data_IF_588471761920
#
_entry.id   IF_588471761920
#
_cell.length_a   1.000
_cell.length_b   1.000
_cell.length_c   1.000
_cell.angle_alpha   90.00
_cell.angle_beta   90.00
_cell.angle_gamma   90.00
#
_symmetry.space_group_name_H-M   'P 1'
#
loop_
_entity.id
_entity.type
_entity.pdbx_description
1 polymer ?
#
# COMPACT_ATOMS: atom_id res chain seq x y z
N UNK A 1 23.52 6.02 -21.75
CA UNK A 1 22.91 6.91 -20.50
C UNK A 1 21.97 7.93 -20.92
N UNK A 2 20.49 7.48 -21.02
CA UNK A 2 19.74 8.83 -21.19
C UNK A 2 19.43 9.57 -19.74
N UNK A 3 20.10 10.66 -19.70
CA UNK A 3 20.31 11.96 -18.35
C UNK A 3 19.04 12.39 -18.36
N UNK A 4 17.81 11.34 -17.99
CA UNK A 4 16.71 12.45 -17.55
C UNK A 4 17.00 13.31 -16.53
N UNK A 5 17.62 13.01 -15.85
CA UNK A 5 17.71 13.92 -14.57
C UNK A 5 19.50 14.08 -14.18
N UNK A 6 19.82 15.45 -13.59
CA UNK A 6 21.39 15.68 -13.20
C UNK A 6 21.82 14.94 -11.80
N UNK A 7 21.19 13.56 -11.64
CA UNK A 7 21.92 13.09 -10.83
C UNK A 7 22.86 13.36 -10.10
N UNK A 8 24.07 13.71 -10.52
CA UNK A 8 25.35 13.95 -9.55
C UNK A 8 24.78 15.27 -8.65
N UNK A 9 24.56 16.37 -9.62
CA UNK A 9 23.58 17.41 -8.48
C UNK A 9 22.64 17.30 -7.68
N UNK A 10 21.92 16.11 -8.30
CA UNK A 10 20.38 15.67 -6.96
C UNK A 10 21.34 15.19 -5.72
N UNK A 11 21.95 13.99 -6.27
CA UNK A 11 22.65 13.42 -4.98
C UNK A 11 23.59 14.13 -3.95
N UNK A 12 24.43 15.37 -4.80
CA UNK A 12 25.16 15.69 -3.69
C UNK A 12 24.78 16.90 -3.06
N UNK A 13 22.87 16.98 -3.28
CA UNK A 13 22.66 17.89 -2.08
C UNK A 13 22.35 16.99 -1.06
N UNK A 14 22.14 15.69 -0.97
CA UNK A 14 22.03 14.54 0.08
C UNK A 14 23.29 14.30 1.34
N UNK A 15 23.52 14.21 2.19
CA UNK A 15 24.32 14.10 3.21
C UNK A 15 24.99 12.34 3.24
N UNK A 16 25.47 12.15 2.16
CA UNK A 16 26.23 10.80 1.92
C UNK A 16 27.50 10.99 1.80
N UNK A 17 27.66 9.59 1.95
CA UNK A 17 29.70 9.62 1.83
C UNK A 17 30.09 8.91 0.73
N UNK A 18 31.39 9.53 0.21
CA UNK A 18 32.00 8.94 -0.88
C UNK A 18 31.81 9.46 -2.25
N UNK A 19 32.33 9.03 -3.24
CA UNK A 19 32.16 9.71 -4.08
C UNK A 19 31.10 9.05 -5.90
N UNK A 20 30.08 9.17 -6.31
CA UNK A 20 28.71 8.41 -7.42
C UNK A 20 29.95 8.05 -8.06
N UNK A 21 29.24 6.63 -7.48
CA UNK A 21 29.74 5.32 -9.08
C UNK A 21 28.56 5.57 -10.19
N UNK A 22 27.08 4.88 -9.96
CA UNK A 22 26.58 5.00 -10.48
C UNK A 22 25.32 5.32 -9.86
N UNK A 23 23.80 5.58 -10.72
CA UNK A 23 22.80 5.81 -10.54
C UNK A 23 21.46 5.19 -11.81
N UNK A 24 21.14 4.14 -11.60
CA UNK A 24 20.37 3.57 -12.49
C UNK A 24 18.78 3.05 -11.97
N UNK A 25 17.90 2.85 -12.50
CA UNK A 25 16.61 2.76 -12.31
C UNK A 25 16.65 1.24 -11.75
N UNK A 26 15.73 1.29 -10.68
CA UNK A 26 15.57 0.06 -9.84
C UNK A 26 14.08 -0.32 -9.35
N UNK A 27 13.52 -1.38 -9.55
CA UNK A 27 12.52 -2.14 -8.96
C UNK A 27 11.36 -1.66 -10.17
N UNK A 28 10.01 -2.23 -10.13
CA UNK A 28 9.08 -1.98 -10.98
C UNK A 28 8.33 -1.02 -10.30
N UNK A 29 8.07 -0.28 -9.26
CA UNK A 29 7.15 1.02 -9.07
C UNK A 29 6.95 1.60 -10.40
N UNK A 30 5.41 1.40 -9.88
CA UNK A 30 4.56 2.23 -10.90
C UNK A 30 4.25 3.84 -10.58
N UNK A 31 4.28 4.13 -9.70
CA UNK A 31 4.23 5.59 -8.89
C UNK A 31 5.02 6.77 -8.74
N UNK A 32 6.14 6.06 -8.09
CA UNK A 32 7.44 6.95 -8.59
C UNK A 32 8.67 6.31 -8.95
N UNK A 33 9.65 7.01 -9.57
CA UNK A 33 10.64 7.04 -10.49
C UNK A 33 11.58 6.77 -9.16
N UNK A 34 12.09 5.41 -9.20
CA UNK A 34 13.13 4.53 -8.46
C UNK A 34 14.41 4.27 -8.71
N UNK A 35 15.24 5.00 -7.95
CA UNK A 35 16.51 4.43 -8.53
C UNK A 35 17.44 4.17 -7.41
N UNK A 36 18.76 3.30 -7.72
CA UNK A 36 19.70 2.42 -6.82
C UNK A 36 21.09 3.66 -7.49
N UNK A 37 21.26 4.10 -6.37
CA UNK A 37 22.69 4.79 -5.90
C UNK A 37 23.61 4.45 -5.81
N UNK A 38 24.95 3.47 -5.90
CA UNK A 38 26.14 3.20 -5.71
C UNK A 38 26.95 4.60 -5.45
N UNK A 39 27.97 4.52 -4.15
CA UNK A 39 28.72 5.32 -4.04
C UNK A 39 29.98 5.07 -3.54
N UNK A 40 31.10 5.02 -3.82
CA UNK A 40 32.34 4.51 -3.32
C UNK A 40 32.43 5.17 -2.31
N UNK A 41 32.67 5.06 -0.76
CA UNK A 41 33.15 5.10 0.36
C UNK A 41 34.19 4.40 0.85
N UNK A 42 35.86 5.20 0.66
CA UNK A 42 37.38 4.66 0.56
C UNK A 42 37.04 3.46 0.21
N UNK A 43 36.62 2.57 -1.26
CA UNK A 43 36.99 1.43 -1.57
C UNK A 43 35.79 0.61 -1.06
N UNK A 44 34.90 0.77 -0.50
CA UNK A 44 33.56 0.48 0.05
C UNK A 44 32.15 0.59 -0.93
N UNK A 45 31.36 0.07 -1.41
CA UNK A 45 29.94 0.25 -2.32
C UNK A 45 29.35 0.55 -0.90
N UNK A 46 28.80 1.44 -1.00
CA UNK A 46 27.33 2.06 -0.22
C UNK A 46 26.33 2.05 -1.23
N UNK A 47 25.19 1.47 -0.50
CA UNK A 47 23.84 1.96 -1.48
C UNK A 47 22.73 2.80 -0.64
N UNK A 48 22.34 3.12 -1.68
CA UNK A 48 20.87 4.42 -1.46
C UNK A 48 19.85 3.94 -2.70
N UNK A 49 18.74 4.35 -1.83
CA UNK A 49 17.32 4.61 -2.67
C UNK A 49 17.18 5.91 -3.35
N UNK A 50 17.16 6.56 -4.33
CA UNK A 50 16.80 7.65 -4.66
C UNK A 50 15.88 7.79 -5.32
N UNK A 51 14.27 8.44 -4.99
CA UNK A 51 13.15 8.32 -5.70
C UNK A 51 12.74 9.81 -6.12
N UNK A 52 12.20 10.07 -7.28
CA UNK A 52 11.62 11.37 -7.09
C UNK A 52 10.11 11.07 -7.10
N UNK A 53 9.40 12.11 -6.69
CA UNK A 53 7.72 12.14 -6.37
C UNK A 53 7.64 12.44 -6.90
N UNK A 54 5.86 11.59 -6.82
CA UNK A 54 4.95 11.70 -8.11
C UNK A 54 3.98 12.97 -7.63
N UNK A 55 4.31 14.28 -7.66
CA UNK A 55 3.88 15.45 -7.53
C UNK A 55 2.50 16.07 -8.19
N UNK A 56 2.20 14.83 -8.94
CA UNK A 56 0.92 14.94 -9.44
C UNK A 56 -0.39 14.39 -8.86
N UNK A 57 0.43 12.68 -8.31
CA UNK A 57 -0.49 12.66 -7.56
C UNK A 57 -0.55 12.87 -5.85
N UNK A 58 0.96 13.42 -5.49
CA UNK A 58 0.57 13.80 -4.24
C UNK A 58 1.20 15.42 -4.02
N UNK A 59 0.68 16.19 -4.11
CA UNK A 59 0.60 17.73 -4.74
C UNK A 59 1.07 18.29 -3.59
N UNK A 60 0.85 18.22 -2.44
CA UNK A 60 1.79 18.44 -1.45
C UNK A 60 2.33 17.72 -0.13
N UNK A 61 3.96 17.65 -1.26
CA UNK A 61 5.14 16.78 -1.20
C UNK A 61 5.34 17.44 0.78
N UNK A 62 5.30 18.57 0.93
CA UNK A 62 5.24 19.03 2.80
C UNK A 62 4.63 17.97 3.56
N UNK A 63 3.52 18.26 3.38
CA UNK A 63 2.85 16.99 4.40
C UNK A 63 2.84 15.52 3.73
N UNK A 64 3.46 14.85 2.38
CA UNK A 64 3.73 13.78 2.52
C UNK A 64 5.32 13.49 2.91
N UNK A 65 6.20 14.11 2.80
CA UNK A 65 7.37 14.03 3.87
C UNK A 65 7.18 14.14 5.09
N UNK A 66 5.94 14.90 5.67
CA UNK A 66 5.74 15.26 6.87
C UNK A 66 5.59 13.68 7.75
N UNK A 67 4.57 13.06 6.95
CA UNK A 67 3.92 11.84 7.61
C UNK A 67 5.14 10.59 7.60
N UNK A 68 5.84 10.49 6.37
CA UNK A 68 6.84 9.85 6.04
C UNK A 68 8.43 10.10 7.20
N UNK A 69 8.70 11.09 7.66
CA UNK A 69 9.45 11.40 8.31
C UNK A 69 8.88 11.20 9.98
N UNK A 70 7.67 11.42 10.57
CA UNK A 70 7.57 11.23 11.65
C UNK A 70 6.98 9.69 12.00
N UNK A 71 6.97 8.96 10.87
CA UNK A 71 6.66 7.27 11.04
C UNK A 71 7.85 6.29 11.03
N UNK A 72 8.78 7.49 10.36
CA UNK A 72 9.94 6.52 10.11
C UNK A 72 10.98 6.47 11.46
N UNK A 73 11.11 8.14 11.53
CA UNK A 73 11.38 8.37 13.14
C UNK A 73 10.96 7.41 14.23
N UNK A 74 9.80 7.39 13.99
CA UNK A 74 9.23 6.66 15.16
C UNK A 74 9.61 5.27 15.32
N UNK A 75 9.29 4.36 14.37
CA UNK A 75 9.83 3.22 13.78
C UNK A 75 11.12 3.01 14.11
N UNK A 76 12.29 3.71 13.80
CA UNK A 76 13.57 4.25 14.33
C UNK A 76 13.85 3.78 15.75
N UNK A 77 13.51 4.42 16.06
CA UNK A 77 13.26 4.56 17.75
C UNK A 77 12.86 3.71 18.45
N UNK A 78 11.93 3.29 18.04
CA UNK A 78 11.30 1.68 18.33
C UNK A 78 12.01 0.29 18.06
N UNK A 79 12.82 0.44 17.14
CA UNK A 79 14.12 -0.11 16.84
C UNK A 79 14.81 -0.40 17.71
N UNK A 80 15.67 0.44 18.02
CA UNK A 80 16.22 0.44 18.93
C UNK A 80 16.11 -0.02 20.20
N UNK A 81 15.01 0.78 20.53
CA UNK A 81 14.64 0.67 22.10
C UNK A 81 14.49 -0.70 22.44
N UNK A 82 14.13 -1.90 21.40
CA UNK A 82 14.29 -3.46 21.73
C UNK A 82 15.14 -4.07 20.86
N UNK A 83 16.62 -3.49 20.65
CA UNK A 83 17.80 -3.49 20.58
C UNK A 83 17.78 -4.22 18.74
N UNK A 84 17.05 -4.18 17.84
CA UNK A 84 17.67 -4.25 16.77
C UNK A 84 17.67 -3.26 16.08
N UNK A 85 17.62 -3.78 14.01
CA UNK A 85 18.70 -3.18 13.64
C UNK A 85 18.07 -2.31 12.78
N UNK A 86 18.14 -0.57 13.37
CA UNK A 86 16.98 0.01 12.29
C UNK A 86 17.56 0.53 11.10
N UNK A 87 18.69 0.20 10.26
CA UNK A 87 19.05 0.42 8.78
C UNK A 87 18.83 -0.78 8.12
N UNK A 88 17.89 -1.67 8.85
CA UNK A 88 17.34 -3.39 8.38
C UNK A 88 15.89 -3.10 8.35
N UNK A 89 15.45 -2.76 9.82
CA UNK A 89 14.16 -3.36 9.52
C UNK A 89 13.37 -2.35 9.45
N UNK A 90 13.44 -1.00 9.15
CA UNK A 90 12.40 -0.13 8.78
C UNK A 90 12.99 1.04 7.52
N UNK A 91 12.49 1.52 7.30
CA UNK A 91 12.80 2.83 5.76
C UNK A 91 13.60 4.27 6.97
N UNK A 92 14.67 4.37 6.11
CA UNK A 92 15.98 5.27 7.25
C UNK A 92 15.70 6.25 6.08
N UNK A 93 15.34 7.77 6.03
CA UNK A 93 15.90 8.86 5.03
C UNK A 93 16.79 9.48 5.33
N UNK A 94 18.07 9.73 4.48
CA UNK A 94 19.10 10.71 4.00
C UNK A 94 18.43 11.74 3.61
N UNK A 95 18.78 12.69 5.14
CA UNK A 95 18.62 14.35 4.74
C UNK A 95 19.74 14.94 3.92
N UNK A 96 19.05 15.62 3.60
CA UNK A 96 19.94 16.35 2.92
C UNK A 96 20.78 17.49 3.29
N UNK A 97 21.89 18.46 3.06
CA UNK A 97 22.81 19.00 3.80
C UNK A 97 22.48 19.78 4.59
N UNK A 98 21.97 20.27 4.62
CA UNK A 98 20.89 22.29 5.19
C UNK A 98 19.46 21.22 6.21
N UNK A 99 19.62 19.83 6.05
CA UNK A 99 18.47 19.22 7.33
C UNK A 99 17.08 18.86 6.36
N UNK A 100 16.66 19.04 5.45
CA UNK A 100 15.82 18.45 4.68
C UNK A 100 15.67 17.08 4.49
N UNK A 101 13.98 16.80 4.32
CA UNK A 101 13.98 15.12 4.39
C UNK A 101 13.88 15.19 2.48
N UNK A 102 13.95 16.03 2.15
CA UNK A 102 13.85 16.02 0.46
C UNK A 102 14.44 17.27 -0.36
N UNK A 103 14.16 17.30 -1.33
CA UNK A 103 14.89 18.54 -2.16
C UNK A 103 14.10 18.73 -4.19
N UNK A 104 14.35 19.80 -3.86
CA UNK A 104 13.66 20.24 -5.34
C UNK A 104 14.64 20.51 -6.42
N UNK A 105 14.31 20.28 -7.58
CA UNK A 105 15.15 20.25 -8.51
C UNK A 105 14.49 20.35 -9.86
N UNK A 106 14.33 21.72 -10.38
CA UNK A 106 13.71 21.40 -11.77
C UNK A 106 11.90 21.38 -11.70
N UNK A 107 11.31 21.63 -10.74
CA UNK A 107 9.95 21.20 -10.42
C UNK A 107 9.92 19.95 -10.18
N UNK A 108 10.70 19.51 -9.88
CA UNK A 108 11.20 17.33 -9.46
C UNK A 108 11.48 17.50 -8.23
N UNK A 109 10.54 16.74 -7.45
CA UNK A 109 11.07 16.34 -6.19
C UNK A 109 12.17 15.54 -5.68
N UNK A 110 12.59 15.16 -4.99
CA UNK A 110 13.17 13.53 -4.82
C UNK A 110 14.04 13.79 -3.18
N UNK A 111 13.14 12.27 -2.80
CA UNK A 111 13.94 12.17 -1.93
C UNK A 111 15.32 11.08 -1.57
N UNK A 112 15.47 10.38 -0.40
CA UNK A 112 16.53 9.32 -0.43
C UNK A 112 16.28 8.59 1.09
N UNK A 113 16.69 7.43 0.41
CA UNK A 113 16.67 6.27 1.49
C UNK A 113 17.95 5.53 1.51
N UNK A 114 18.24 5.24 3.09
CA UNK A 114 19.60 3.83 3.10
C UNK A 114 18.81 2.80 2.13
N UNK A 115 20.00 2.52 1.44
CA UNK A 115 19.15 0.70 0.97
C UNK A 115 19.61 -0.34 1.75
N UNK A 116 18.57 -0.99 1.75
CA UNK A 116 18.35 -2.54 2.78
C UNK A 116 18.85 -3.61 2.13
N UNK A 117 20.37 -3.87 2.56
CA UNK A 117 20.84 -4.95 2.14
C UNK A 117 20.67 -6.36 2.41
N UNK A 118 20.39 -7.51 1.37
CA UNK A 118 20.68 -8.84 1.88
C UNK A 118 18.81 -8.67 2.30
N UNK A 119 17.78 -8.26 1.32
CA UNK A 119 16.44 -8.56 1.27
C UNK A 119 15.91 -8.22 0.39
N UNK A 120 14.83 -8.88 -0.58
CA UNK A 120 13.78 -8.83 -1.51
C UNK A 120 12.64 -8.65 -1.61
N UNK A 121 11.94 -7.88 -2.16
CA UNK A 121 11.15 -7.91 -2.53
C UNK A 121 10.04 -8.94 -3.51
N UNK A 122 8.78 -9.03 -3.26
CA UNK A 122 7.69 -10.11 -4.19
C UNK A 122 6.76 -9.79 -5.24
N UNK A 123 6.75 -9.91 -6.52
CA UNK A 123 5.41 -9.23 -6.86
C UNK A 123 4.10 -10.23 -6.62
N UNK A 124 4.58 -11.39 -6.40
CA UNK A 124 2.86 -12.18 -6.39
C UNK A 124 3.35 -13.21 -5.13
N UNK A 125 2.61 -14.09 -4.49
CA UNK A 125 2.54 -14.76 -3.51
C UNK A 125 3.35 -15.99 -4.23
N UNK A 126 4.57 -16.83 -3.72
CA UNK A 126 4.94 -17.55 -4.65
C UNK A 126 4.98 -18.95 -3.98
N UNK A 127 4.88 -18.93 -2.12
CA UNK A 127 5.03 -19.56 -1.05
C UNK A 127 4.03 -19.09 -0.10
N UNK A 128 3.13 -20.09 0.42
CA UNK A 128 2.09 -19.35 1.54
C UNK A 128 2.95 -18.81 2.82
N UNK A 129 4.16 -19.39 2.63
CA UNK A 129 4.87 -19.18 3.93
C UNK A 129 5.49 -17.13 3.45
N UNK A 130 5.58 -17.00 2.32
CA UNK A 130 5.84 -15.42 1.70
C UNK A 130 5.01 -15.02 2.19
N UNK A 131 3.72 -15.37 2.06
CA UNK A 131 2.54 -14.66 2.50
C UNK A 131 2.04 -14.07 3.86
N UNK A 132 2.48 -15.47 4.76
CA UNK A 132 2.60 -15.39 6.09
C UNK A 132 3.65 -14.27 6.63
N UNK A 133 4.90 -14.44 6.06
CA UNK A 133 6.00 -13.55 6.76
C UNK A 133 5.49 -11.47 6.39
N UNK A 134 5.05 -11.91 4.78
CA UNK A 134 4.23 -10.24 4.66
C UNK A 134 3.26 -9.91 5.82
N UNK A 135 2.05 -10.80 6.04
CA UNK A 135 1.42 -10.53 7.38
C UNK A 135 2.17 -10.34 8.95
N UNK A 136 2.98 -11.13 9.00
CA UNK A 136 4.00 -11.11 10.17
C UNK A 136 4.57 -8.71 10.43
N UNK A 137 5.13 -9.08 8.77
CA UNK A 137 5.67 -7.76 8.72
C UNK A 137 4.87 -6.73 8.98
N UNK A 138 3.29 -6.52 8.49
CA UNK A 138 2.91 -5.83 8.64
C UNK A 138 1.76 -5.71 10.46
N UNK A 139 1.57 -6.35 10.46
CA UNK A 139 1.41 -7.14 12.26
C UNK A 139 2.50 -6.52 12.72
N UNK A 140 3.76 -6.67 12.76
CA UNK A 140 4.56 -6.07 13.86
C UNK A 140 4.84 -4.19 13.29
N UNK A 141 4.58 -3.50 12.14
CA UNK A 141 4.24 -2.74 11.59
C UNK A 141 3.53 -1.59 12.76
N UNK A 142 1.83 -2.03 12.19
CA UNK A 142 1.27 -1.71 13.10
C UNK A 142 1.02 -1.99 14.70
N UNK A 143 1.43 -2.72 15.02
CA UNK A 143 1.91 -2.92 16.94
C UNK A 143 3.06 -2.13 17.23
N UNK A 144 4.16 -1.89 16.52
CA UNK A 144 4.92 -0.59 16.40
C UNK A 144 4.59 0.56 16.83
N UNK A 145 3.92 0.98 15.73
CA UNK A 145 2.76 2.69 15.46
C UNK A 145 1.87 2.41 16.53
N UNK A 146 1.08 1.46 17.41
CA UNK A 146 0.38 1.49 18.16
C UNK A 146 0.09 2.59 19.26
N UNK A 147 1.38 2.97 19.50
CA UNK A 147 1.54 3.93 20.57
C UNK A 147 1.54 5.67 19.61
N UNK A 148 1.55 5.45 18.50
CA UNK A 148 1.68 6.46 17.68
C UNK A 148 0.21 7.26 17.70
N UNK A 149 0.66 8.90 18.05
CA UNK A 149 -0.89 9.42 17.52
C UNK A 149 -1.39 9.53 16.18
N UNK A 150 -1.76 9.02 15.72
CA UNK A 150 -2.27 9.31 14.16
C UNK A 150 -2.92 10.63 13.88
N UNK A 151 -3.09 11.48 15.08
CA UNK A 151 -3.84 12.92 14.89
C UNK A 151 -2.77 13.81 14.17
N UNK A 152 -1.54 13.14 14.28
CA UNK A 152 -0.24 13.93 13.61
C UNK A 152 0.42 13.87 12.73
N UNK A 153 -0.60 12.99 11.38
CA UNK A 153 -0.55 12.51 10.24
C UNK A 153 -1.27 13.84 9.95
N UNK A 154 -1.29 13.82 8.64
CA UNK A 154 -2.10 14.58 7.63
C UNK A 154 -2.60 13.53 6.51
N UNK A 155 -4.12 13.65 5.78
CA UNK A 155 -4.83 13.19 5.37
C UNK A 155 -3.61 13.42 3.71
N UNK A 156 -2.79 12.95 3.42
CA UNK A 156 -1.89 13.06 2.07
C UNK A 156 -3.07 12.79 0.64
N UNK A 157 -3.94 11.55 0.80
CA UNK A 157 -5.13 11.74 -0.38
C UNK A 157 -6.31 11.71 0.35
N UNK A 158 -7.24 12.70 0.06
CA UNK A 158 -8.17 12.88 0.92
C UNK A 158 -9.35 11.84 0.55
N UNK A 159 -10.16 11.00 1.51
CA UNK A 159 -11.08 10.23 1.21
C UNK A 159 -10.61 8.82 0.72
N UNK A 160 -9.31 8.10 0.89
CA UNK A 160 -8.25 7.76 0.21
C UNK A 160 -9.68 6.02 0.17
N UNK A 161 -9.67 5.82 1.21
CA UNK A 161 -10.67 4.45 1.89
C UNK A 161 -11.91 4.89 2.33
N UNK A 162 -12.57 6.03 2.16
CA UNK A 162 -13.91 6.48 2.44
C UNK A 162 -14.81 5.83 1.49
N UNK A 163 -15.30 4.54 1.85
CA UNK A 163 -16.14 4.16 0.97
C UNK A 163 -17.35 4.55 0.14
N UNK A 164 -17.85 5.18 1.18
CA UNK A 164 -19.14 6.77 1.52
C UNK A 164 -18.75 7.25 0.54
N UNK A 165 -17.98 7.79 0.15
CA UNK A 165 -17.84 8.64 -0.77
C UNK A 165 -16.94 8.18 -2.26
N UNK A 166 -16.39 7.29 -1.94
CA UNK A 166 -16.15 6.36 -3.26
C UNK A 166 -17.47 6.03 -3.85
N UNK A 167 -18.48 5.72 -3.35
CA UNK A 167 -19.85 5.35 -4.19
C UNK A 167 -20.66 5.96 -4.43
N UNK A 168 -20.70 7.28 -3.61
CA UNK A 168 -20.59 8.74 -4.48
C UNK A 168 -20.15 9.45 -5.32
N UNK A 169 -18.74 9.08 -5.55
CA UNK A 169 -18.19 9.17 -6.74
C UNK A 169 -18.71 8.38 -8.16
N UNK A 170 -18.85 7.18 -7.93
CA UNK A 170 -19.23 6.18 -8.81
C UNK A 170 -20.47 6.52 -9.18
N UNK A 171 -21.83 6.53 -8.25
CA UNK A 171 -23.03 7.60 -8.85
C UNK A 171 -22.94 8.33 -9.82
N UNK A 172 -22.58 9.58 -9.03
CA UNK A 172 -22.13 10.33 -10.08
C UNK A 172 -21.47 10.20 -11.47
N UNK A 173 -20.61 9.62 -11.77
CA UNK A 173 -19.94 8.56 -12.79
C UNK A 173 -20.66 8.16 -13.93
N UNK A 174 -21.53 7.36 -13.24
CA UNK A 174 -22.81 6.92 -13.46
C UNK A 174 -23.86 7.46 -14.31
N UNK A 175 -23.69 8.47 -13.55
CA UNK A 175 -25.01 9.47 -13.92
C UNK A 175 -24.44 10.81 -15.27
N UNK A 176 -23.34 11.15 -15.01
CA UNK A 176 -22.62 11.61 -15.90
C UNK A 176 -22.78 10.88 -17.38
N UNK A 177 -22.07 9.64 -16.96
CA UNK A 177 -21.81 8.86 -18.44
C UNK A 177 -20.97 9.67 -19.31
N UNK A 178 -19.49 9.81 -18.65
CA UNK A 178 -18.80 11.04 -20.06
C UNK A 178 -18.37 10.54 -20.90
N UNK A 179 -18.21 8.87 -21.14
CA UNK A 179 -17.85 7.93 -22.00
C UNK A 179 -19.11 7.34 -23.01
N UNK A 180 -20.68 7.58 -22.54
CA UNK A 180 -21.21 6.90 -23.13
C UNK A 180 -21.12 5.41 -22.52
N UNK A 181 -20.24 4.94 -21.96
CA UNK A 181 -20.31 3.36 -21.48
C UNK A 181 -20.99 2.62 -20.87
N UNK A 182 -21.98 3.56 -19.60
CA UNK A 182 -23.10 3.33 -18.80
C UNK A 182 -23.56 2.21 -19.31
N UNK A 183 -24.32 2.01 -20.34
CA UNK A 183 -25.34 0.67 -20.47
C UNK A 183 -24.70 -0.42 -21.20
N UNK A 184 -23.69 -0.77 -21.63
CA UNK A 184 -22.43 -1.55 -21.83
C UNK A 184 -22.24 -2.25 -20.48
N UNK A 185 -22.03 -1.42 -19.29
CA UNK A 185 -21.55 -2.28 -18.20
C UNK A 185 -22.92 -2.44 -17.05
N UNK A 186 -24.37 -2.39 -17.37
CA UNK A 186 -25.36 -1.83 -16.86
C UNK A 186 -25.66 -3.26 -15.79
N UNK A 187 -24.78 -4.44 -15.97
CA UNK A 187 -25.03 -5.55 -14.73
C UNK A 187 -24.24 -5.23 -13.88
N UNK A 188 -22.75 -4.87 -13.90
CA UNK A 188 -21.48 -4.27 -13.24
C UNK A 188 -22.07 -3.03 -11.98
N UNK A 189 -22.88 -2.28 -12.57
CA UNK A 189 -23.44 -1.06 -12.40
C UNK A 189 -24.54 -1.34 -11.40
N UNK A 190 -25.21 -2.43 -11.66
CA UNK A 190 -26.48 -2.84 -10.76
C UNK A 190 -25.63 -3.80 -9.31
N UNK A 191 -24.29 -4.54 -9.85
CA UNK A 191 -24.30 -5.22 -9.32
C UNK A 191 -23.36 -4.67 -8.09
N UNK A 192 -22.57 -3.26 -8.19
CA UNK A 192 -22.19 -2.38 -7.42
C UNK A 192 -23.43 -1.87 -6.36
N UNK A 193 -24.51 -1.32 -6.91
CA UNK A 193 -25.60 -0.92 -6.29
C UNK A 193 -26.43 -1.71 -5.23
N UNK A 194 -26.48 -3.07 -5.89
CA UNK A 194 -27.16 -3.82 -4.45
C UNK A 194 -26.25 -4.56 -3.49
N UNK A 195 -25.12 -4.16 -3.39
CA UNK A 195 -24.07 -4.21 -2.39
C UNK A 195 -23.83 -2.59 -1.62
N UNK A 196 -24.05 -2.08 -1.82
CA UNK A 196 -24.12 -0.17 -1.45
C UNK A 196 -24.51 -0.38 0.87
N UNK A 197 -24.61 -1.36 0.98
CA UNK A 197 -24.54 -1.41 2.45
C UNK A 197 -23.39 -1.86 2.94
N UNK A 198 -22.32 -2.00 2.11
CA UNK A 198 -21.06 -2.42 2.44
C UNK A 198 -20.16 -1.73 2.81
N UNK A 199 -20.28 0.04 2.13
CA UNK A 199 -19.84 1.08 2.35
C UNK A 199 -19.68 1.53 3.42
N UNK A 200 -20.62 1.53 4.24
CA UNK A 200 -20.70 1.75 5.73
C UNK A 200 -20.07 1.14 6.95
N UNK A 201 -20.18 0.23 6.34
CA UNK A 201 -19.42 -1.43 7.16
C UNK A 201 -18.18 -0.79 8.45
N UNK A 202 -17.25 0.13 8.07
CA UNK A 202 -16.30 0.57 8.48
C UNK A 202 -16.17 1.80 9.19
N UNK A 203 -16.42 2.96 7.92
CA UNK A 203 -16.08 3.83 7.79
C UNK A 203 -17.40 4.39 9.03
N UNK A 204 -18.68 4.15 9.31
CA UNK A 204 -19.13 4.09 10.51
C UNK A 204 -19.17 4.12 11.61
N UNK A 205 -18.38 2.72 11.81
CA UNK A 205 -17.49 2.42 13.21
C UNK A 205 -16.58 3.37 13.61
N UNK A 206 -15.48 4.05 12.75
CA UNK A 206 -14.68 5.05 12.99
C UNK A 206 -16.07 6.23 13.33
N UNK A 207 -16.31 6.69 12.83
CA UNK A 207 -16.96 7.91 12.97
C UNK A 207 -18.22 7.64 14.49
N UNK A 208 -18.50 6.61 14.59
CA UNK A 208 -19.17 6.23 16.11
C UNK A 208 -17.90 6.38 17.38
N UNK A 209 -16.50 6.08 16.62
CA UNK A 209 -15.76 5.52 18.03
C UNK A 209 -15.53 4.28 18.12
N UNK A 210 -16.28 3.33 17.88
CA UNK A 210 -15.95 1.83 17.75
C UNK A 210 -14.60 1.12 17.09
N UNK A 211 -14.67 1.69 16.13
CA UNK A 211 -12.99 1.31 15.47
C UNK A 211 -12.32 3.14 15.73
N UNK A 212 -11.06 2.51 16.27
CA UNK A 212 -10.24 3.67 16.50
C UNK A 212 -9.26 3.91 15.14
N UNK A 213 -9.46 5.36 15.24
CA UNK A 213 -8.09 5.45 14.21
C UNK A 213 -6.65 5.29 14.29
N UNK A 214 -5.97 4.32 13.60
CA UNK A 214 -4.54 4.25 13.27
C UNK A 214 -3.47 4.83 12.64
N UNK A 215 -2.64 4.77 12.64
CA UNK A 215 -1.51 4.77 11.62
C UNK A 215 -2.11 3.60 10.62
N UNK A 216 -2.02 3.46 9.19
CA UNK A 216 -2.29 2.69 8.44
C UNK A 216 -1.35 3.16 7.41
N UNK A 217 -0.94 2.06 6.66
CA UNK A 217 0.18 1.83 5.32
C UNK A 217 -0.78 2.46 4.13
N UNK A 218 -2.12 1.67 3.82
CA UNK A 218 -3.21 1.85 3.22
C UNK A 218 -3.17 1.64 1.87
N UNK A 219 -2.07 0.52 1.54
CA UNK A 219 -1.33 -0.06 0.23
C UNK A 219 -0.59 -1.43 0.77
N UNK A 220 -1.04 -2.16 1.36
CA UNK A 220 -0.48 -3.59 1.86
C UNK A 220 -0.14 -4.57 1.41
N UNK A 221 0.43 -4.35 -0.25
CA UNK A 221 0.45 -5.15 -1.07
C UNK A 221 1.88 -5.88 -0.70
N UNK A 222 2.45 -7.25 -0.64
CA UNK A 222 3.34 -8.11 -1.01
C UNK A 222 4.62 -7.58 -1.13
N UNK A 223 4.53 -6.87 -2.05
CA UNK A 223 5.50 -6.28 -2.83
C UNK A 223 5.91 -4.96 -1.75
N UNK A 224 5.69 -4.45 -1.06
CA UNK A 224 5.74 -3.43 0.10
C UNK A 224 6.40 -3.72 1.22
N UNK A 225 6.89 -5.62 1.57
CA UNK A 225 7.29 -6.01 2.54
C UNK A 225 8.36 -6.56 1.60
N UNK A 226 9.41 -6.20 2.32
CA UNK A 226 11.12 -6.92 2.12
C UNK A 226 11.09 -7.97 3.19
N UNK A 227 11.44 -8.95 2.17
CA UNK A 227 11.86 -10.46 3.07
C UNK A 227 13.35 -10.62 3.49
N UNK A 228 13.84 -11.13 4.36
CA UNK A 228 15.17 -11.51 4.59
C UNK A 228 16.09 -12.58 3.38
N UNK A 229 16.52 -12.29 2.71
CA UNK A 229 17.21 -13.18 1.86
C UNK A 229 17.67 -14.19 2.33
N UNK A 230 18.41 -14.24 3.65
CA UNK A 230 18.62 -15.32 4.32
C UNK A 230 17.82 -16.13 5.74
N UNK A 231 16.79 -15.56 5.97
CA UNK A 231 15.97 -16.61 6.52
C UNK A 231 14.95 -16.46 6.21
N UNK A 232 13.86 -16.13 5.01
CA UNK A 232 12.58 -15.20 4.49
C UNK A 232 11.73 -14.89 5.36
N UNK A 233 12.32 -14.44 6.02
CA UNK A 233 11.36 -13.51 7.11
C UNK A 233 11.41 -11.72 6.82
N UNK A 234 10.12 -11.64 7.49
CA UNK A 234 9.54 -10.39 6.99
C UNK A 234 10.01 -9.58 7.95
N UNK A 235 10.81 -8.48 7.01
CA UNK A 235 12.20 -7.63 7.81
C UNK A 235 11.60 -6.01 7.58
N UNK A 236 11.43 -5.62 6.59
CA UNK A 236 10.83 -4.35 6.61
C UNK A 236 9.26 -3.75 6.13
N UNK A 237 9.14 -3.16 6.10
CA UNK A 237 8.00 -2.52 5.60
C UNK A 237 8.33 -0.89 4.55
N UNK A 238 8.36 -1.24 3.23
CA UNK A 238 8.56 -0.15 2.53
C UNK A 238 7.41 0.72 1.60
N UNK A 239 7.78 1.78 1.01
CA UNK A 239 6.30 2.48 0.43
C UNK A 239 5.53 3.04 0.77
N UNK A 240 6.31 4.33 2.13
CA UNK A 240 5.18 4.73 2.55
C UNK A 240 4.23 5.83 2.46
N UNK A 241 4.21 6.34 1.10
CA UNK A 241 3.39 7.20 0.24
C UNK A 241 2.08 7.25 0.47
N UNK A 242 1.56 6.26 1.20
CA UNK A 242 -0.15 6.34 1.56
C UNK A 242 -0.03 6.39 3.28
N UNK A 243 1.28 6.51 4.19
CA UNK A 243 0.86 5.97 5.18
C UNK A 243 0.01 7.45 6.03
N UNK A 244 -1.08 7.19 6.35
CA UNK A 244 -2.10 8.83 6.97
C UNK A 244 -3.23 7.68 7.89
N UNK A 245 -3.82 8.24 8.76
CA UNK A 245 -4.50 8.31 9.23
C UNK A 245 -5.83 7.01 9.14
N UNK A 246 -5.84 5.52 9.44
CA UNK A 246 -6.97 5.18 8.71
C UNK A 246 -7.61 3.56 9.94
N UNK A 247 -7.57 2.70 9.11
CA UNK A 247 -8.05 1.42 9.87
C UNK A 247 -7.20 0.32 9.82
N UNK A 248 -7.15 -0.31 10.52
CA UNK A 248 -6.22 -1.81 10.26
C UNK A 248 -7.00 -2.76 9.30
N UNK A 249 -8.51 -2.64 9.77
CA UNK A 249 -9.02 -3.20 8.57
C UNK A 249 -8.95 -3.16 6.87
N UNK A 250 -8.72 -1.38 6.63
CA UNK A 250 -8.43 -1.69 5.46
C UNK A 250 -6.98 -2.02 5.50
N UNK A 251 -5.53 -2.09 5.62
CA UNK A 251 -4.65 -2.73 5.65
C UNK A 251 -4.87 -4.39 5.54
N UNK A 252 -4.88 -4.54 6.04
CA UNK A 252 -5.28 -5.97 6.61
C UNK A 252 -6.59 -6.61 5.08
N UNK A 253 -7.68 -5.74 4.46
CA UNK A 253 -8.17 -6.06 3.59
C UNK A 253 -7.72 -5.64 2.01
N UNK A 254 -6.72 -4.78 2.32
CA UNK A 254 -5.69 -5.14 1.01
C UNK A 254 -4.96 -5.93 0.31
N UNK A 255 -4.18 -6.68 1.80
CA UNK A 255 -3.31 -7.45 1.64
C UNK A 255 -4.32 -8.97 1.34
N UNK A 256 -5.25 -9.00 1.74
CA UNK A 256 -6.46 -10.10 1.31
C UNK A 256 -6.96 -9.87 -0.02
N UNK A 257 -7.17 -8.81 -0.43
CA UNK A 257 -7.46 -8.39 -1.83
C UNK A 257 -6.57 -8.98 -2.98
N UNK A 258 -5.41 -8.41 -2.66
CA UNK A 258 -4.35 -8.72 -3.57
C UNK A 258 -3.28 -10.01 -3.76
N UNK A 259 -2.79 -10.75 -2.28
CA UNK A 259 -2.77 -12.29 -1.80
C UNK A 259 -3.66 -13.09 -2.06
N UNK A 260 -4.78 -12.94 -1.99
CA UNK A 260 -5.72 -14.54 -1.43
C UNK A 260 -6.44 -14.13 -3.15
N UNK A 261 -6.06 -13.66 -4.57
CA UNK A 261 -6.55 -14.19 -5.32
C UNK A 261 -5.76 -15.39 -6.51
N UNK A 262 -6.28 -16.25 -6.59
CA UNK A 262 -5.87 -16.97 -7.74
C UNK A 262 -5.13 -17.00 -8.88
N UNK A 263 -5.60 -15.15 -9.40
CA UNK A 263 -5.52 -14.60 -10.82
C UNK A 263 -4.90 -13.43 -10.53
N UNK A 264 -4.38 -13.02 -11.88
CA UNK A 264 -4.25 -11.59 -11.85
C UNK A 264 -4.87 -10.65 -11.48
N UNK A 265 -4.62 -9.44 -11.05
CA UNK A 265 -5.52 -8.51 -11.03
C UNK A 265 -6.99 -7.79 -12.24
N UNK A 266 -5.94 -8.35 -13.42
CA UNK A 266 -6.77 -7.60 -14.69
C UNK A 266 -6.85 -9.25 -15.40
N UNK A 267 -6.82 -10.40 -14.89
CA UNK A 267 -7.55 -11.58 -15.95
C UNK A 267 -8.49 -11.57 -16.25
N UNK A 268 -8.77 -11.28 -17.29
CA UNK A 268 -10.34 -10.96 -18.39
C UNK A 268 -11.09 -12.27 -18.30
N UNK A 269 -10.57 -13.64 -17.77
CA UNK A 269 -11.56 -14.86 -17.92
C UNK A 269 -11.75 -14.81 -16.45
N UNK A 270 -13.13 -14.76 -15.91
CA UNK A 270 -13.55 -14.79 -14.33
C UNK A 270 -13.42 -15.48 -13.81
N UNK A 271 -13.37 -17.04 -14.61
CA UNK A 271 -14.12 -18.10 -14.37
C UNK A 271 -11.91 -18.57 -13.84
N UNK A 272 -11.37 -18.33 -14.31
CA UNK A 272 -10.00 -18.38 -12.96
C UNK A 272 -9.77 -17.79 -12.24
N UNK A 273 -10.29 -16.87 -11.73
CA UNK A 273 -10.69 -16.00 -10.41
C UNK A 273 -11.13 -16.30 -9.00
N UNK A 274 -10.27 -16.93 -8.43
CA UNK A 274 -10.72 -17.68 -7.54
C UNK A 274 -10.55 -17.20 -5.96
N UNK A 275 -10.92 -17.09 -4.90
CA UNK A 275 -10.80 -16.44 -3.08
C UNK A 275 -9.79 -17.97 -2.95
N UNK A 276 -8.63 -17.76 -2.57
CA UNK A 276 -7.87 -18.64 -1.65
C UNK A 276 -8.18 -18.59 -0.18
N UNK A 277 -8.95 -19.36 0.18
CA UNK A 277 -9.34 -19.10 1.77
C UNK A 277 -8.44 -19.57 2.36
N UNK A 278 -7.02 -20.48 2.16
CA UNK A 278 -6.31 -21.14 2.63
C UNK A 278 -5.07 -19.84 3.07
N UNK A 279 -5.11 -19.05 1.86
CA UNK A 279 -4.10 -18.11 1.98
C UNK A 279 -4.58 -17.43 2.78
N UNK A 280 -6.21 -16.92 2.97
CA UNK A 280 -6.81 -15.55 4.16
C UNK A 280 -6.67 -16.27 5.29
N UNK A 281 -6.22 -17.43 5.91
CA UNK A 281 -6.22 -18.05 7.10
C UNK A 281 -4.84 -17.96 7.51
N UNK A 282 -4.04 -18.36 6.45
CA UNK A 282 -1.93 -18.17 6.88
C UNK A 282 -2.23 -16.53 6.83
N UNK A 283 -2.43 -15.65 6.46
CA UNK A 283 -2.11 -14.08 6.21
C UNK A 283 -2.79 -13.83 7.82
N UNK A 284 -4.23 -14.00 8.04
CA UNK A 284 -4.69 -13.71 9.41
C UNK A 284 -3.83 -14.47 10.98
N UNK A 285 -3.31 -15.80 10.52
CA UNK A 285 -2.00 -16.63 11.67
C UNK A 285 -0.95 -15.41 11.69
N UNK A 286 -0.74 -14.92 10.67
CA UNK A 286 0.71 -14.12 10.82
C UNK A 286 0.62 -13.18 11.09
N UNK A 287 -0.63 -12.11 11.02
CA UNK A 287 -1.00 -10.61 11.23
C UNK A 287 -1.49 -10.87 12.55
N UNK A 288 -2.37 -11.47 13.43
CA UNK A 288 -2.58 -11.78 14.76
C UNK A 288 -1.61 -12.28 15.44
N UNK A 289 -0.50 -13.23 15.06
CA UNK A 289 0.97 -13.46 15.79
C UNK A 289 1.68 -12.20 16.39
N UNK A 290 1.51 -10.81 14.78
CA UNK A 290 2.79 -10.12 15.49
C UNK A 290 2.18 -8.81 15.57
N UNK A 291 0.65 -8.62 15.50
CA UNK A 291 0.31 -7.31 16.11
C UNK A 291 -0.30 -7.31 17.19
N UNK A 292 0.26 -8.46 18.05
CA UNK A 292 0.20 -8.44 19.56
C UNK A 292 -1.64 -7.82 20.18
N UNK A 293 -1.24 -7.30 21.35
CA UNK A 293 -2.56 -6.69 21.98
C UNK A 293 -2.73 -5.19 21.75
N UNK A 294 -2.36 -4.86 20.85
CA UNK A 294 -2.10 -3.58 20.35
C UNK A 294 -4.03 -3.42 19.50
N UNK A 295 -4.62 -4.41 18.86
CA UNK A 295 -5.50 -4.42 17.80
C UNK A 295 -6.55 -4.70 19.12
N UNK A 296 -8.08 -4.08 18.98
CA UNK A 296 -9.24 -3.90 19.94
C UNK A 296 -9.68 -5.43 19.66
N UNK A 297 -11.06 -5.74 20.24
CA UNK A 297 -11.56 -6.76 19.76
C UNK A 297 -12.66 -6.10 18.71
N UNK A 298 -13.11 -4.96 18.72
CA UNK A 298 -13.93 -4.60 17.54
C UNK A 298 -12.99 -4.52 16.08
N UNK A 299 -11.77 -4.59 16.28
CA UNK A 299 -10.69 -4.70 14.83
C UNK A 299 -10.60 -6.12 14.47
N UNK A 300 -10.63 -6.92 15.46
CA UNK A 300 -10.42 -8.49 15.22
C UNK A 300 -11.68 -8.77 14.76
N UNK A 301 -12.61 -8.38 14.92
CA UNK A 301 -14.13 -8.76 14.17
C UNK A 301 -14.12 -8.39 13.40
N UNK A 302 -14.13 -7.16 12.96
CA UNK A 302 -14.29 -6.67 11.26
C UNK A 302 -13.05 -6.79 10.13
N UNK A 303 -12.44 -7.75 11.02
CA UNK A 303 -11.12 -7.94 9.97
C UNK A 303 -11.49 -8.74 8.28
N UNK A 304 -12.88 -9.57 8.75
CA UNK A 304 -13.24 -10.18 7.23
C UNK A 304 -13.88 -9.31 6.45
N UNK A 305 -14.76 -8.28 7.73
CA UNK A 305 -15.49 -7.24 6.62
C UNK A 305 -14.49 -6.51 5.78
N UNK A 306 -13.43 -5.57 6.22
CA UNK A 306 -12.00 -5.14 5.85
C UNK A 306 -11.69 -5.54 4.35
N UNK A 307 -11.21 -7.44 4.81
CA UNK A 307 -11.46 -7.97 3.32
C UNK A 307 -12.38 -7.76 2.03
N UNK A 308 -13.66 -7.92 2.20
CA UNK A 308 -14.85 -7.77 1.19
C UNK A 308 -14.95 -6.69 1.12
N UNK A 309 -14.85 -5.40 2.19
CA UNK A 309 -14.52 -3.67 2.08
C UNK A 309 -13.68 -3.59 0.40
N UNK A 310 -12.57 -4.10 0.93
CA UNK A 310 -11.16 -3.28 0.18
C UNK A 310 -11.73 -3.49 -1.16
N UNK A 311 -11.60 -5.58 -1.33
CA UNK A 311 -12.25 -5.83 -2.38
C UNK A 311 -13.42 -5.34 -3.33
N UNK A 312 -14.17 -4.95 -2.91
CA UNK A 312 -15.55 -4.20 -3.19
C UNK A 312 -15.25 -2.74 -3.43
N UNK A 313 -14.50 -1.75 -2.91
CA UNK A 313 -13.80 -0.23 -3.05
C UNK A 313 -12.82 -0.31 -4.59
N UNK A 314 -12.09 -0.84 -4.39
CA UNK A 314 -11.05 -1.42 -5.18
C UNK A 314 -11.88 -1.49 -6.48
N UNK A 315 -12.89 -2.82 -7.12
CA UNK A 315 -13.44 -2.87 -8.28
C UNK A 315 -14.82 -1.82 -8.08
N UNK A 316 -15.21 -1.29 -7.53
CA UNK A 316 -15.78 0.10 -7.69
C UNK A 316 -14.67 1.68 -8.42
N UNK A 317 -13.67 1.20 -7.92
CA UNK A 317 -12.81 2.74 -8.07
C UNK A 317 -12.06 2.03 -9.56
N UNK A 318 -12.07 0.80 -10.19
CA UNK A 318 -11.40 0.42 -11.38
C UNK A 318 -13.08 0.80 -12.36
N UNK A 319 -14.25 0.04 -11.82
CA UNK A 319 -15.19 0.67 -12.56
C UNK A 319 -16.08 2.41 -12.92
N UNK A 320 -15.87 3.02 -12.10
CA UNK A 320 -15.76 4.45 -11.97
C UNK A 320 -14.61 4.91 -12.84
N UNK A 321 -13.42 4.60 -12.51
CA UNK A 321 -12.68 4.97 -13.87
C UNK A 321 -12.48 4.41 -15.44
N UNK A 322 -13.14 3.41 -15.29
CA UNK A 322 -13.69 2.90 -16.79
C UNK A 322 -14.68 3.69 -17.51
N UNK A 323 -15.82 4.32 -16.35
CA UNK A 323 -16.90 5.48 -16.68
C UNK A 323 -16.01 6.72 -16.93
N UNK A 324 -15.13 7.24 -16.76
CA UNK A 324 -14.71 8.83 -16.92
C UNK A 324 -13.45 8.23 -17.61
N UNK A 325 -13.21 7.56 -18.33
CA UNK A 325 -12.65 6.99 -19.80
C UNK A 325 -10.69 6.65 -19.37
N UNK A 326 -10.80 6.18 -18.17
CA UNK A 326 -9.37 5.53 -18.20
C UNK A 326 -8.37 6.33 -17.43
N UNK A 327 -8.53 7.43 -16.80
CA UNK A 327 -7.91 8.74 -16.69
C UNK A 327 -6.97 8.97 -14.98
N UNK A 328 -7.21 7.42 -14.36
CA UNK A 328 -6.67 7.90 -12.94
C UNK A 328 -5.51 6.36 -12.76
N UNK A 329 -6.13 5.74 -13.52
CA UNK A 329 -5.38 3.88 -13.19
C UNK A 329 -4.95 3.93 -14.68
N UNK A 330 -2.99 3.77 -14.47
CA UNK A 330 -2.56 3.32 -16.14
C UNK A 330 -3.38 2.23 -16.44
N UNK A 331 -4.05 2.09 -18.18
CA UNK A 331 -3.68 1.02 -18.63
C UNK A 331 -3.20 0.44 -20.26
N UNK A 332 -2.83 -0.68 -20.13
CA UNK A 332 -2.82 -0.97 -21.12
C UNK A 332 -3.25 -1.64 -22.74
N UNK A 333 -4.65 -1.59 -22.22
CA UNK A 333 -5.35 -2.39 -23.13
C UNK A 333 -7.01 -1.64 -23.26
N UNK A 334 -7.87 -1.45 -24.41
CA UNK A 334 -8.69 -1.01 -24.19
C UNK A 334 -9.71 -2.15 -22.80
N UNK A 335 -10.45 -1.92 -22.37
CA UNK A 335 -11.53 -2.62 -21.12
C UNK A 335 -10.62 -2.77 -20.06
N UNK A 336 -9.41 -2.37 -20.07
CA UNK A 336 -8.23 -2.71 -18.71
C UNK A 336 -9.07 -2.43 -17.50
N UNK A 337 -9.39 -1.61 -17.47
CA UNK A 337 -9.98 -1.16 -15.54
C UNK A 337 -11.49 -2.15 -15.62
N UNK A 338 -12.16 -2.43 -17.00
CA UNK A 338 -13.33 -3.52 -16.56
C UNK A 338 -13.23 -4.60 -16.34
N UNK A 339 -11.75 -4.92 -16.76
CA UNK A 339 -11.20 -6.80 -16.35
C UNK A 339 -11.26 -6.85 -14.73
N UNK A 340 -10.09 -5.76 -14.86
CA UNK A 340 -9.80 -5.48 -13.10
C UNK A 340 -11.41 -5.56 -12.34
N UNK A 341 -12.55 -4.69 -12.71
CA UNK A 341 -13.25 -4.62 -11.81
C UNK A 341 -14.01 -5.29 -11.87
N UNK A 342 -14.72 -6.72 -12.65
CA UNK A 342 -14.89 -8.12 -12.63
C UNK A 342 -14.21 -8.77 -11.76
N UNK A 343 -12.54 -9.20 -12.06
CA UNK A 343 -11.93 -9.76 -11.21
C UNK A 343 -12.28 -9.55 -9.45
N UNK A 344 -12.40 -8.24 -9.33
CA UNK A 344 -12.79 -7.60 -8.00
C UNK A 344 -14.27 -8.02 -7.27
N UNK A 345 -15.30 -7.86 -8.42
CA UNK A 345 -16.44 -8.44 -7.83
C UNK A 345 -16.55 -9.65 -7.61
N UNK A 346 -15.99 -10.91 -8.95
CA UNK A 346 -15.99 -12.13 -8.69
C UNK A 346 -15.32 -12.47 -7.36
N UNK A 347 -14.11 -11.94 -6.73
CA UNK A 347 -13.65 -11.89 -5.45
C UNK A 347 -14.31 -11.67 -4.42
N UNK A 348 -15.14 -10.81 -4.31
CA UNK A 348 -15.86 -10.17 -3.35
C UNK A 348 -17.44 -11.47 -3.28
N UNK A 349 -17.98 -11.79 -4.20
CA UNK A 349 -18.89 -12.87 -4.61
C UNK A 349 -18.51 -14.13 -3.86
N UNK A 350 -17.10 -14.51 -4.22
CA UNK A 350 -17.02 -15.56 -3.76
C UNK A 350 -16.41 -15.62 -1.99
N UNK A 351 -15.60 -13.85 -1.34
CA UNK A 351 -15.79 -14.17 -0.21
C UNK A 351 -17.03 -13.94 0.71
N UNK A 352 -18.49 -13.44 -0.17
CA UNK A 352 -18.98 -13.64 0.28
C UNK A 352 -19.66 -14.92 0.73
N UNK A 353 -19.49 -15.83 0.15
CA UNK A 353 -20.34 -17.23 0.06
C UNK A 353 -19.62 -17.77 1.10
N UNK A 354 -18.08 -17.65 1.03
CA UNK A 354 -17.50 -18.30 2.34
C UNK A 354 -17.55 -17.14 3.65
N UNK A 355 -18.51 -15.91 3.73
CA UNK A 355 -18.08 -15.17 4.83
C UNK A 355 -18.50 -15.73 6.14
N UNK A 356 -19.68 -16.41 6.53
CA UNK A 356 -19.63 -17.07 7.80
C UNK A 356 -18.33 -18.05 8.66
N UNK A 357 -17.57 -18.54 7.24
CA UNK A 357 -16.65 -19.39 7.56
C UNK A 357 -15.01 -19.11 7.87
N UNK A 358 -15.09 -17.64 7.24
CA UNK A 358 -14.01 -16.61 7.37
C UNK A 358 -13.84 -15.81 9.16
N UNK A 359 -12.58 -16.35 9.69
CA UNK A 359 -12.76 -16.61 11.26
C UNK A 359 -11.83 -14.87 11.01
N UNK A 360 -12.70 -14.71 12.44
CA UNK A 360 -11.73 -13.34 13.09
C UNK A 360 -10.60 -13.16 13.81
N UNK A 361 -10.55 -14.66 14.52
CA UNK A 361 -9.20 -14.93 15.07
C UNK A 361 -9.23 -16.67 14.99
N UNK A 362 -8.03 -17.02 15.31
CA UNK A 362 -7.76 -18.67 15.15
C UNK A 362 -8.01 -19.01 16.52
N UNK A 363 -8.56 -20.22 16.01
CA UNK A 363 -8.90 -20.91 17.50
C UNK A 363 -7.69 -21.90 17.96
#
# INVERSE_FOLDING_TARGET
>A
MNNEFAFPRIIEKFSVAGELISCERYGEGHINDTFKVTMDDCGREVHYILQRINNRLFPDVDRLMHNIELVTEFCRKSVIERGGAPMRECLTLIRTKDGASYTCEDGNYFRMYVFIEGATTYQSVRDPRDFYESAVAFGKFANLLAKFDASQLYEVLPDFHNTRVRYENFLRAVEKDICGRAEEVRSEIDWVKSRSDLCGKIVDKIASGEIPLRVTHNDTKLNNVMLDDATGKGLAVIDLDTVMPGSLCYDFGDSIRFGCNSAAEDEPDTEKVHFLFDLYKTYLDGYLSAVGNSVTQEEKENLPTGAVLMTYECGMRFLTDYLEGDVYFRTHRARHNLERARTQFKLVDEMLACFSQMPAAVK
#
